data_IF_735807954315
#
_entry.id   IF_735807954315
#
_cell.length_a   1.000
_cell.length_b   1.000
_cell.length_c   1.000
_cell.angle_alpha   90.00
_cell.angle_beta   90.00
_cell.angle_gamma   90.00
#
_symmetry.space_group_name_H-M   'P 1'
#
loop_
_entity.id
_entity.type
_entity.pdbx_description
1 polymer ?
#
# COMPACT_ATOMS: atom_id res chain seq x y z
N UNK A 1 -11.11 30.82 -7.20
CA UNK A 1 -10.96 32.03 -5.90
C UNK A 1 -10.03 30.77 -5.06
N UNK A 2 -8.89 31.43 -4.82
CA UNK A 2 -8.06 30.96 -3.89
C UNK A 2 -8.23 30.76 -2.19
N UNK A 3 -8.04 30.33 -1.61
CA UNK A 3 -8.30 30.56 -0.29
C UNK A 3 -7.65 31.47 0.42
N UNK A 4 -7.48 32.38 0.81
CA UNK A 4 -7.51 33.59 1.70
C UNK A 4 -5.70 33.11 2.19
N UNK A 5 -4.47 33.91 1.87
CA UNK A 5 -3.31 33.83 2.67
C UNK A 5 -3.39 33.70 3.86
N UNK A 6 -3.98 33.41 4.90
CA UNK A 6 -4.22 33.71 6.75
C UNK A 6 -3.80 32.48 7.78
N UNK A 7 -3.87 31.25 6.95
CA UNK A 7 -4.16 30.64 7.63
C UNK A 7 -2.88 29.24 7.38
N UNK A 8 -1.67 29.66 6.77
CA UNK A 8 -1.18 28.70 6.18
C UNK A 8 0.82 28.98 7.32
N UNK A 9 1.62 27.92 7.76
CA UNK A 9 3.08 28.48 8.05
C UNK A 9 3.38 26.81 7.83
N UNK A 10 4.08 26.11 6.57
CA UNK A 10 5.30 25.41 7.05
C UNK A 10 6.14 25.78 5.38
N UNK A 11 7.53 26.49 5.66
CA UNK A 11 8.08 26.79 4.20
C UNK A 11 9.43 25.33 4.00
N UNK A 12 9.54 24.97 4.63
CA UNK A 12 10.34 23.44 4.61
C UNK A 12 9.86 22.46 3.46
N UNK A 13 8.79 22.17 3.25
CA UNK A 13 8.64 21.14 2.41
C UNK A 13 7.61 21.84 1.31
N UNK A 14 6.77 23.21 0.96
CA UNK A 14 5.51 23.17 0.15
C UNK A 14 4.04 22.65 0.68
N UNK A 15 4.03 22.36 1.86
CA UNK A 15 3.12 21.52 2.25
C UNK A 15 2.58 22.89 2.70
N UNK A 16 0.93 22.58 2.99
CA UNK A 16 0.38 23.81 3.89
C UNK A 16 -1.14 23.20 4.86
N UNK A 17 -1.11 23.19 5.91
CA UNK A 17 -2.02 22.66 6.21
C UNK A 17 -3.13 23.59 7.22
N UNK A 18 -4.43 23.48 7.60
CA UNK A 18 -5.57 24.08 8.01
C UNK A 18 -4.86 24.20 9.68
N UNK A 19 -5.39 25.29 9.94
CA UNK A 19 -4.86 25.38 11.52
C UNK A 19 -6.62 24.65 12.66
N UNK A 20 -7.60 24.93 11.52
CA UNK A 20 -8.61 23.57 12.31
C UNK A 20 -8.18 22.51 12.55
N UNK A 21 -7.53 22.21 11.57
CA UNK A 21 -6.80 20.54 11.52
C UNK A 21 -5.43 20.61 12.50
N UNK A 22 -4.72 21.30 13.07
CA UNK A 22 -4.17 21.69 13.62
C UNK A 22 -4.71 21.36 15.14
N UNK A 23 -6.05 22.61 15.18
CA UNK A 23 -6.26 22.00 16.34
C UNK A 23 -7.15 20.72 17.29
N UNK A 24 -7.47 20.24 15.79
CA UNK A 24 -8.31 19.27 16.37
C UNK A 24 -7.15 18.14 16.58
N UNK A 25 -6.49 18.24 15.70
CA UNK A 25 -4.74 16.98 15.90
C UNK A 25 -4.34 17.14 17.66
N UNK A 26 -4.47 18.42 18.04
CA UNK A 26 -3.63 19.02 19.43
C UNK A 26 -4.81 18.70 20.82
N UNK A 27 -5.79 18.35 20.24
CA UNK A 27 -6.98 17.85 21.14
C UNK A 27 -7.35 16.48 21.06
N UNK A 28 -6.32 15.79 19.90
CA UNK A 28 -6.86 14.44 19.76
C UNK A 28 -6.35 13.42 20.90
N UNK A 29 -7.07 12.16 20.95
CA UNK A 29 -6.59 11.26 22.26
C UNK A 29 -4.95 11.02 21.57
N UNK A 30 -4.36 10.43 20.68
CA UNK A 30 -3.36 10.14 19.73
C UNK A 30 -2.62 11.07 21.03
N UNK A 31 -2.45 12.35 20.44
CA UNK A 31 -1.34 13.18 21.35
C UNK A 31 -1.06 13.32 22.83
N UNK A 32 -2.47 12.84 23.48
CA UNK A 32 -2.56 12.61 24.87
C UNK A 32 -1.65 11.25 25.20
N UNK A 33 -2.35 10.33 24.26
CA UNK A 33 -0.85 8.91 24.35
C UNK A 33 0.39 9.19 24.18
N UNK A 34 0.60 9.72 22.92
CA UNK A 34 1.71 9.65 22.78
C UNK A 34 3.04 11.00 23.83
N UNK A 35 2.04 11.63 24.78
CA UNK A 35 2.87 12.50 25.69
C UNK A 35 2.89 11.81 26.83
N UNK A 36 2.19 10.79 27.03
CA UNK A 36 2.05 9.68 28.32
C UNK A 36 3.00 8.92 28.14
N UNK A 37 3.40 7.97 26.76
CA UNK A 37 4.03 7.14 25.93
C UNK A 37 5.51 7.31 26.27
N UNK A 38 6.05 8.93 25.85
CA UNK A 38 7.31 9.83 25.62
C UNK A 38 7.59 9.59 27.33
N UNK A 39 6.83 10.35 28.01
CA UNK A 39 6.93 10.45 29.53
C UNK A 39 7.39 8.57 30.30
N UNK A 40 6.99 7.87 29.79
CA UNK A 40 6.78 6.29 30.26
C UNK A 40 8.52 5.54 29.74
N UNK A 41 8.57 6.15 28.79
CA UNK A 41 10.06 5.91 27.62
C UNK A 41 11.11 6.76 28.52
N UNK A 42 11.03 8.12 29.07
CA UNK A 42 12.11 8.59 29.34
C UNK A 42 12.43 7.83 30.89
N UNK A 43 11.16 7.53 31.63
CA UNK A 43 11.26 6.92 33.09
C UNK A 43 12.14 5.25 32.65
N UNK A 44 11.69 4.68 31.47
CA UNK A 44 12.33 3.41 31.21
C UNK A 44 13.86 3.83 30.90
N UNK A 45 13.75 4.76 29.98
CA UNK A 45 15.51 4.89 29.82
C UNK A 45 16.60 5.12 31.00
N UNK A 46 15.80 5.98 31.85
CA UNK A 46 16.05 6.59 33.34
C UNK A 46 16.58 4.78 33.62
N UNK A 47 15.66 4.18 34.35
CA UNK A 47 15.96 2.62 34.74
C UNK A 47 17.22 1.86 34.19
N UNK A 48 17.13 1.99 32.71
CA UNK A 48 17.76 1.42 31.95
C UNK A 48 19.27 1.99 32.37
N UNK A 49 19.34 3.18 32.56
CA UNK A 49 20.99 3.70 32.83
C UNK A 49 21.43 3.12 34.09
N UNK A 50 20.31 3.72 35.61
CA UNK A 50 20.60 3.15 36.75
C UNK A 50 20.70 1.75 37.37
N UNK A 51 21.03 0.33 35.43
CA UNK A 51 21.32 -0.71 35.75
C UNK A 51 20.15 -1.48 36.44
N UNK A 52 18.44 -0.87 36.31
CA UNK A 52 17.43 -1.54 37.09
C UNK A 52 16.60 -2.24 36.00
N UNK A 53 16.90 -2.94 35.41
CA UNK A 53 16.43 -3.99 33.87
C UNK A 53 15.43 -4.39 34.03
N UNK A 54 15.27 -5.24 35.11
CA UNK A 54 13.96 -5.95 35.83
C UNK A 54 12.48 -4.86 35.65
N UNK A 55 12.71 -3.80 36.52
CA UNK A 55 11.83 -3.00 36.42
C UNK A 55 11.30 -1.85 35.45
N UNK A 56 12.92 -2.13 34.64
CA UNK A 56 12.35 -1.34 32.78
C UNK A 56 11.29 -2.14 32.39
N UNK A 57 11.41 -3.33 32.12
CA UNK A 57 11.02 -4.47 31.27
C UNK A 57 9.23 -4.00 31.50
N UNK A 58 9.06 -4.31 32.72
CA UNK A 58 7.67 -3.75 33.61
C UNK A 58 6.97 -2.65 32.64
N UNK A 59 7.80 -1.61 32.43
CA UNK A 59 7.12 -0.24 31.68
C UNK A 59 6.95 -0.69 30.30
N UNK A 60 5.35 -0.95 30.24
CA UNK A 60 4.59 -0.88 28.70
C UNK A 60 4.44 0.41 28.30
N UNK A 61 4.94 0.65 26.95
CA UNK A 61 3.78 1.71 26.79
C UNK A 61 1.89 1.87 26.91
N UNK A 62 1.54 3.02 26.46
CA UNK A 62 -0.23 2.47 26.34
C UNK A 62 -0.22 2.73 24.60
N UNK A 63 -1.49 1.45 24.49
CA UNK A 63 -1.39 1.30 22.95
C UNK A 63 -2.46 2.25 22.74
N UNK A 64 -2.22 2.69 21.47
CA UNK A 64 -3.41 3.44 20.58
C UNK A 64 -4.74 3.07 20.31
N UNK A 65 -5.78 3.57 20.74
CA UNK A 65 -6.95 3.08 20.46
C UNK A 65 -7.42 3.58 18.92
N UNK A 66 -6.71 2.42 18.00
CA UNK A 66 -6.75 2.38 16.72
C UNK A 66 -8.12 2.10 16.21
N UNK A 67 -9.18 1.42 17.11
CA UNK A 67 -10.34 1.14 16.90
C UNK A 67 -11.02 2.26 16.75
N UNK A 68 -11.01 3.40 17.29
CA UNK A 68 -11.75 4.44 17.41
C UNK A 68 -11.53 5.59 16.24
N UNK A 69 -10.55 5.67 16.65
CA UNK A 69 -9.72 6.74 15.28
C UNK A 69 -9.91 5.82 13.62
N UNK A 70 -9.99 4.30 13.43
CA UNK A 70 -10.47 3.89 12.34
C UNK A 70 -12.36 4.46 12.39
N UNK A 71 -12.73 4.29 13.00
CA UNK A 71 -14.28 4.86 13.48
C UNK A 71 -14.17 6.19 13.08
N UNK A 72 -13.55 6.98 13.32
CA UNK A 72 -13.50 8.75 13.27
C UNK A 72 -13.32 9.23 11.71
N UNK A 73 -12.21 8.29 11.21
CA UNK A 73 -11.87 8.28 9.96
C UNK A 73 -13.07 8.42 8.81
N UNK A 74 -13.54 7.46 8.85
CA UNK A 74 -14.87 6.75 7.78
C UNK A 74 -16.07 6.67 8.85
N UNK A 75 -16.77 7.31 8.65
CA UNK A 75 -18.23 7.76 8.98
C UNK A 75 -18.94 6.33 8.82
N UNK A 76 -19.18 6.06 7.24
CA UNK A 76 -19.31 4.88 6.68
C UNK A 76 -18.96 3.28 6.45
N UNK A 77 -19.20 2.40 6.33
CA UNK A 77 -18.55 1.04 5.80
C UNK A 77 -18.45 1.58 4.09
N UNK A 78 -19.26 1.91 3.07
CA UNK A 78 -18.86 2.44 1.97
C UNK A 78 -17.40 2.83 1.52
N UNK A 79 -17.24 3.84 2.66
CA UNK A 79 -15.76 5.01 2.20
C UNK A 79 -14.82 4.19 3.12
N UNK A 80 -15.40 3.53 3.97
CA UNK A 80 -14.08 2.36 4.20
C UNK A 80 -13.44 1.72 3.39
N UNK A 81 -14.26 1.22 2.60
CA UNK A 81 -14.34 0.31 1.32
C UNK A 81 -13.32 0.89 0.20
N UNK A 82 -13.58 1.94 -0.11
CA UNK A 82 -12.77 2.94 -1.01
C UNK A 82 -11.42 3.11 -0.60
N UNK A 83 -11.23 3.30 0.71
CA UNK A 83 -9.70 3.60 1.25
C UNK A 83 -8.89 2.28 1.38
N UNK A 84 -9.53 1.17 0.96
CA UNK A 84 -9.12 -0.28 1.22
C UNK A 84 -8.00 -0.77 0.28
N UNK A 85 -7.94 -0.26 -0.72
CA UNK A 85 -7.04 -0.40 -2.05
C UNK A 85 -6.18 -0.01 -1.65
N UNK A 86 -5.73 1.63 -1.24
CA UNK A 86 -4.41 2.14 -0.65
C UNK A 86 -3.98 1.43 0.80
N UNK A 87 -4.45 1.06 1.48
CA UNK A 87 -4.47 0.57 2.58
C UNK A 87 -4.20 -1.21 2.59
N UNK A 88 -4.35 -1.85 1.62
CA UNK A 88 -4.13 -3.12 0.98
C UNK A 88 -2.31 -3.14 0.74
N UNK A 89 -2.62 -2.37 -0.34
CA UNK A 89 -1.23 -1.79 -1.07
C UNK A 89 -0.28 -1.42 -0.15
N UNK A 90 -0.17 -0.92 1.06
CA UNK A 90 0.58 0.00 1.49
C UNK A 90 1.08 -1.67 2.66
N UNK A 91 0.17 -2.14 2.84
CA UNK A 91 0.14 -3.32 3.72
C UNK A 91 0.93 -5.24 2.82
N UNK A 92 0.51 -4.78 1.67
CA UNK A 92 1.45 -5.61 0.78
C UNK A 92 2.95 -5.48 0.50
N UNK A 93 3.15 -3.77 0.43
CA UNK A 93 4.67 -3.52 0.68
C UNK A 93 5.18 -3.65 1.85
N UNK A 94 4.37 -3.24 2.76
CA UNK A 94 5.00 -3.73 4.55
C UNK A 94 5.63 -5.39 4.74
N UNK A 95 4.73 -6.13 4.09
CA UNK A 95 4.80 -7.65 3.86
C UNK A 95 6.27 -7.84 3.52
N UNK A 96 6.20 -7.16 2.05
CA UNK A 96 7.98 -7.24 1.31
C UNK A 96 9.00 -6.45 1.93
N UNK A 97 8.60 -5.78 2.78
CA UNK A 97 9.52 -5.21 3.78
C UNK A 97 10.39 -5.74 4.63
N UNK A 98 8.84 -6.92 5.26
CA UNK A 98 8.78 -7.86 6.60
C UNK A 98 9.30 -6.53 7.68
N UNK A 99 8.28 -5.43 8.15
CA UNK A 99 8.03 -4.55 8.60
C UNK A 99 7.70 -5.04 9.96
N UNK A 100 6.41 -6.51 9.43
CA UNK A 100 5.25 -6.71 10.51
C UNK A 100 5.05 -8.07 10.52
N UNK A 101 5.66 -9.29 11.62
CA UNK A 101 4.72 -10.72 11.08
C UNK A 101 3.45 -10.98 11.03
N UNK A 102 2.57 -9.94 12.27
CA UNK A 102 1.43 -9.56 11.62
C UNK A 102 0.40 -9.67 10.47
N UNK A 103 1.69 -8.70 9.56
CA UNK A 103 0.68 -8.24 8.45
C UNK A 103 0.19 -9.66 7.67
N UNK A 104 1.14 -10.40 7.21
CA UNK A 104 1.76 -11.95 6.44
C UNK A 104 0.02 -12.34 7.33
N UNK A 105 -0.40 -12.73 8.02
CA UNK A 105 -1.42 -13.79 8.80
C UNK A 105 -2.35 -12.58 8.54
N UNK A 106 -2.75 -11.32 8.43
CA UNK A 106 -3.83 -10.42 8.24
C UNK A 106 -4.70 -10.22 6.82
N UNK A 107 -3.13 -10.16 5.86
CA UNK A 107 -3.07 -10.60 4.66
C UNK A 107 -3.94 -11.86 4.12
N UNK A 108 -2.94 -13.19 4.66
CA UNK A 108 -3.62 -14.63 4.53
C UNK A 108 -5.11 -14.91 4.81
N UNK A 109 -5.72 -13.92 5.94
CA UNK A 109 -6.64 -13.87 6.21
C UNK A 109 -7.87 -13.33 5.05
N UNK A 110 -7.43 -12.16 4.59
CA UNK A 110 -8.18 -11.62 3.45
C UNK A 110 -8.42 -12.09 2.18
N UNK A 111 -7.23 -13.11 1.78
CA UNK A 111 -7.11 -13.67 0.27
C UNK A 111 -7.68 -14.50 0.54
N UNK A 112 -7.62 -15.33 2.03
CA UNK A 112 -8.75 -16.74 2.42
C UNK A 112 -10.41 -16.37 2.03
N UNK A 113 -10.62 -15.11 2.74
CA UNK A 113 -11.77 -14.24 2.85
C UNK A 113 -12.59 -14.25 1.42
N UNK A 114 -11.83 -13.68 0.31
CA UNK A 114 -11.75 -13.39 -0.65
C UNK A 114 -12.05 -14.98 -1.75
N UNK A 115 -11.37 -15.90 -1.29
CA UNK A 115 -11.18 -17.27 -2.36
C UNK A 115 -12.66 -17.54 -1.67
N UNK A 116 -13.06 -17.80 -0.76
CA UNK A 116 -13.96 -18.34 -0.21
C UNK A 116 -15.48 -17.93 -0.52
N UNK A 117 -15.42 -16.37 -0.61
CA UNK A 117 -16.81 -15.71 -0.83
C UNK A 117 -16.68 -15.51 -2.82
N UNK A 118 -15.80 -16.30 -3.32
CA UNK A 118 -15.02 -15.75 -5.15
C UNK A 118 -15.14 -14.20 -5.26
N UNK A 119 -14.55 -13.11 -4.60
CA UNK A 119 -14.70 -11.65 -4.58
C UNK A 119 -13.84 -11.32 -5.80
N UNK A 120 -12.69 -12.15 -6.24
CA UNK A 120 -11.93 -11.55 -7.12
C UNK A 120 -12.27 -11.63 -8.44
N UNK A 121 -12.13 -10.33 -9.09
CA UNK A 121 -12.75 -10.52 -10.32
C UNK A 121 -12.12 -10.17 -11.67
N UNK A 122 -10.95 -9.67 -11.39
CA UNK A 122 -9.72 -9.45 -12.60
C UNK A 122 -8.06 -9.20 -11.42
N UNK A 123 -7.50 -9.70 -12.34
CA UNK A 123 -5.86 -10.02 -11.85
C UNK A 123 -4.98 -9.17 -13.15
N UNK A 124 -4.18 -8.59 -12.81
CA UNK A 124 -3.46 -8.02 -14.05
C UNK A 124 -1.95 -7.83 -13.50
N UNK A 125 -1.13 -8.45 -14.33
CA UNK A 125 0.33 -8.56 -14.10
C UNK A 125 0.92 -7.62 -14.88
N UNK A 126 1.82 -6.23 -14.46
CA UNK A 126 2.23 -5.30 -14.99
C UNK A 126 4.14 -5.22 -14.24
N UNK A 127 4.68 -4.05 -14.77
CA UNK A 127 5.66 -4.41 -14.53
C UNK A 127 6.48 -3.84 -13.06
N UNK A 128 5.13 -3.75 -11.92
CA UNK A 128 5.60 -3.18 -10.93
C UNK A 128 5.20 -4.09 -9.66
N UNK A 129 4.36 -4.84 -10.30
CA UNK A 129 3.39 -6.46 -9.46
C UNK A 129 1.90 -6.44 -10.47
N UNK A 130 1.34 -7.34 -9.41
CA UNK A 130 0.22 -7.93 -9.57
C UNK A 130 -1.11 -7.19 -9.30
N UNK A 131 -1.58 -6.44 -10.26
CA UNK A 131 -3.25 -5.39 -9.61
C UNK A 131 -4.27 -6.80 -9.25
N UNK A 132 -4.87 -6.67 -8.68
CA UNK A 132 -6.08 -7.33 -8.52
C UNK A 132 -7.67 -6.13 -8.27
N UNK A 133 -8.57 -6.66 -8.57
CA UNK A 133 -9.89 -6.17 -8.09
C UNK A 133 -10.75 -7.16 -8.01
N UNK A 134 -11.46 -6.29 -6.60
CA UNK A 134 -12.44 -7.32 -6.32
C UNK A 134 -13.49 -6.34 -5.81
N UNK A 135 -15.06 -6.89 -6.23
CA UNK A 135 -16.28 -6.40 -6.19
C UNK A 135 -16.80 -6.27 -4.96
N UNK A 136 -17.39 -5.65 -4.18
CA UNK A 136 -17.73 -5.67 -2.58
C UNK A 136 -19.28 -4.30 -3.14
N UNK A 137 -20.24 -5.27 -2.92
CA UNK A 137 -21.85 -4.34 -3.26
C UNK A 137 -21.50 -3.45 -3.82
N UNK A 138 -21.02 -3.79 -5.32
CA UNK A 138 -20.81 -2.65 -5.93
C UNK A 138 -19.87 -1.60 -6.30
N UNK A 139 -19.06 -1.80 -5.16
CA UNK A 139 -17.73 -1.03 -4.86
C UNK A 139 -16.52 -1.65 -5.81
N UNK A 140 -15.36 -1.57 -6.61
CA UNK A 140 -14.54 -1.83 -7.16
C UNK A 140 -13.15 -1.32 -6.37
N UNK A 141 -12.44 -2.23 -6.08
CA UNK A 141 -11.43 -2.26 -4.88
C UNK A 141 -10.36 -2.72 -5.33
N UNK A 142 -9.68 -1.66 -6.11
CA UNK A 142 -8.12 -2.32 -6.50
C UNK A 142 -6.94 -2.35 -5.93
N UNK A 143 -5.96 -2.81 -5.72
CA UNK A 143 -4.74 -3.23 -4.96
C UNK A 143 -3.50 -3.88 -5.80
N UNK A 144 -2.59 -3.51 -5.45
CA UNK A 144 -1.32 -3.49 -6.11
C UNK A 144 -0.49 -4.39 -5.09
N UNK A 145 -0.35 -5.77 -5.73
CA UNK A 145 1.06 -6.48 -4.93
C UNK A 145 2.19 -6.50 -5.37
N UNK A 146 3.17 -5.60 -5.24
CA UNK A 146 4.80 -5.53 -5.44
C UNK A 146 5.73 -6.94 -5.92
N UNK A 147 5.92 -7.07 -6.91
CA UNK A 147 7.16 -8.12 -6.78
C UNK A 147 8.21 -8.43 -5.75
N UNK A 148 8.89 -9.51 -5.39
CA UNK A 148 9.37 -9.84 -4.80
C UNK A 148 11.18 -9.43 -4.66
N UNK A 149 11.27 -8.82 -6.01
CA UNK A 149 12.69 -8.61 -6.74
C UNK A 149 12.66 -7.17 -6.86
N UNK A 150 11.63 -6.26 -6.60
CA UNK A 150 12.15 -5.13 -6.69
C UNK A 150 12.95 -4.65 -5.89
N UNK A 151 14.40 -3.82 -5.97
CA UNK A 151 15.31 -3.54 -5.46
C UNK A 151 14.92 -2.40 -4.80
N UNK A 152 13.90 -2.99 -3.56
CA UNK A 152 13.59 -2.06 -2.72
C UNK A 152 14.35 -1.10 -1.68
N UNK A 153 15.65 -1.80 -1.32
CA UNK A 153 16.92 -1.29 -0.96
C UNK A 153 17.37 -0.04 -1.41
N UNK A 154 17.40 0.05 -2.82
CA UNK A 154 18.26 1.35 -3.51
C UNK A 154 16.58 2.19 -3.92
N UNK A 155 15.87 2.02 -3.43
CA UNK A 155 14.46 2.74 -3.20
C UNK A 155 14.35 3.94 -2.13
N UNK A 156 14.78 3.01 -0.87
CA UNK A 156 13.88 3.15 0.41
C UNK A 156 14.86 4.14 0.91
N UNK A 157 14.89 4.98 1.88
CA UNK A 157 15.61 5.84 2.67
C UNK A 157 14.85 5.92 4.23
N UNK A 158 15.30 5.85 5.12
CA UNK A 158 14.53 5.95 6.72
C UNK A 158 14.67 7.25 7.15
N UNK A 159 13.98 8.67 6.42
CA UNK A 159 13.81 9.81 6.61
C UNK A 159 14.14 9.53 8.61
N UNK A 160 15.61 10.27 8.54
CA UNK A 160 15.81 10.92 10.12
C UNK A 160 15.01 11.99 9.97
N UNK A 161 14.33 12.54 10.79
CA UNK A 161 13.35 13.50 11.28
C UNK A 161 14.23 14.42 12.29
N UNK A 162 15.41 15.06 12.73
CA UNK A 162 15.56 15.80 14.07
C UNK A 162 14.94 17.02 14.15
N UNK A 163 14.49 17.13 15.19
CA UNK A 163 13.42 18.63 15.00
C UNK A 163 14.83 19.68 15.14
N UNK A 164 15.11 20.41 13.83
CA UNK A 164 15.40 21.21 13.55
C UNK A 164 15.41 22.52 15.02
N UNK A 165 16.34 23.06 15.99
CA UNK A 165 15.75 23.71 16.71
C UNK A 165 15.92 24.91 16.04
N UNK A 166 14.46 25.97 16.30
CA UNK A 166 14.73 26.77 15.72
C UNK A 166 15.64 27.89 16.42
N UNK A 167 16.26 28.17 15.79
CA UNK A 167 17.54 29.29 15.86
C UNK A 167 16.69 30.73 15.70
N UNK A 168 16.29 31.21 16.97
CA UNK A 168 16.62 32.97 16.29
C UNK A 168 17.68 33.33 15.73
N UNK A 169 17.36 34.15 14.64
CA UNK A 169 18.40 34.79 14.11
C UNK A 169 18.74 36.01 15.65
N UNK A 170 19.82 35.99 16.02
CA UNK A 170 20.32 37.07 17.16
C UNK A 170 20.54 38.31 16.42
N UNK A 171 19.13 39.39 16.42
CA UNK A 171 18.97 40.31 15.47
C UNK A 171 20.54 41.10 16.04
N UNK A 172 21.59 41.28 15.56
CA UNK A 172 22.97 42.09 15.20
C UNK A 172 22.11 43.14 14.82
N UNK A 173 22.42 43.97 15.19
CA UNK A 173 21.91 45.46 15.43
C UNK A 173 23.19 45.81 14.29
N UNK A 174 23.68 45.23 13.81
CA UNK A 174 24.71 45.94 12.70
C UNK A 174 23.61 45.49 11.30
N UNK A 175 22.81 44.86 11.28
CA UNK A 175 22.47 44.18 10.06
C UNK A 175 21.68 45.39 9.63
N UNK A 176 21.57 46.47 9.77
CA UNK A 176 20.81 47.93 9.71
C UNK A 176 22.10 48.59 8.62
N UNK A 177 23.01 48.60 9.00
CA UNK A 177 24.04 49.40 8.62
C UNK A 177 25.17 49.00 7.61
N UNK A 178 25.18 48.36 6.89
CA UNK A 178 25.59 47.41 6.04
C UNK A 178 25.13 46.94 5.18
N UNK A 179 24.95 47.91 3.36
CA UNK A 179 24.30 47.17 2.54
C UNK A 179 25.13 46.33 1.67
N UNK A 180 25.28 45.25 2.37
CA UNK A 180 26.53 44.27 1.76
C UNK A 180 25.41 43.57 1.64
N UNK A 181 24.87 43.11 0.17
CA UNK A 181 23.77 42.50 -0.61
C UNK A 181 24.73 40.73 -0.38
N UNK A 182 26.09 40.62 0.38
CA UNK A 182 25.91 39.34 0.37
C UNK A 182 26.04 38.30 1.77
N UNK A 183 24.38 38.45 1.47
CA UNK A 183 24.36 37.27 2.37
C UNK A 183 24.72 35.76 1.46
N UNK A 184 25.32 35.15 2.38
CA UNK A 184 26.04 33.87 1.94
C UNK A 184 24.58 32.72 2.12
N UNK A 185 24.27 32.42 0.76
CA UNK A 185 23.05 31.66 1.06
C UNK A 185 24.19 30.15 1.48
N UNK A 186 24.42 29.39 2.83
CA UNK A 186 24.47 28.26 3.40
C UNK A 186 23.39 27.23 2.30
N UNK A 187 24.44 26.29 1.37
CA UNK A 187 24.04 25.80 0.55
C UNK A 187 23.64 24.54 1.77
N UNK A 188 22.21 24.39 1.95
CA UNK A 188 21.50 23.52 2.56
C UNK A 188 21.77 22.23 1.70
N UNK A 189 23.25 21.34 2.14
CA UNK A 189 23.03 19.89 1.68
C UNK A 189 21.81 19.09 2.26
N UNK A 190 20.66 18.54 1.06
CA UNK A 190 19.56 18.08 1.66
C UNK A 190 19.77 16.65 2.78
N UNK A 191 19.48 16.84 3.98
CA UNK A 191 19.79 15.81 4.71
C UNK A 191 19.34 14.14 4.56
N UNK A 192 18.13 14.07 3.58
CA UNK A 192 17.53 13.22 3.33
C UNK A 192 17.79 13.30 1.42
N UNK A 193 17.66 12.38 1.04
CA UNK A 193 18.22 11.77 -0.78
C UNK A 193 16.22 11.93 -1.33
N UNK A 194 16.11 13.09 -1.76
CA UNK A 194 14.89 13.58 -2.59
C UNK A 194 14.08 12.83 -3.32
N UNK A 195 15.55 11.73 -3.83
CA UNK A 195 15.23 10.63 -5.07
C UNK A 195 14.93 9.25 -4.18
N UNK A 196 15.04 8.89 -2.82
CA UNK A 196 14.43 7.97 -2.36
C UNK A 196 13.71 7.96 -1.38
N UNK A 197 12.26 6.93 -1.41
CA UNK A 197 10.75 7.07 -0.67
C UNK A 197 11.32 6.93 1.01
N UNK A 198 10.84 7.74 1.38
CA UNK A 198 10.63 7.53 2.79
C UNK A 198 9.82 6.16 3.57
N UNK A 199 10.49 5.44 4.39
CA UNK A 199 9.83 3.91 4.68
C UNK A 199 9.25 4.75 6.12
N UNK A 200 9.15 5.90 6.48
CA UNK A 200 9.03 6.06 8.36
C UNK A 200 7.60 6.14 8.14
N UNK A 201 6.88 7.52 7.13
CA UNK A 201 5.51 7.29 6.85
C UNK A 201 4.90 5.94 6.71
N UNK A 202 5.38 4.97 6.14
CA UNK A 202 4.93 3.59 5.76
C UNK A 202 4.68 2.87 7.32
N UNK A 203 5.64 2.73 8.25
CA UNK A 203 5.54 2.08 9.30
C UNK A 203 5.16 2.85 10.36
N UNK A 204 4.76 4.17 10.05
CA UNK A 204 3.84 4.72 11.23
C UNK A 204 2.82 4.42 10.76
N UNK A 205 2.16 4.79 9.06
CA UNK A 205 0.78 4.13 9.20
C UNK A 205 0.14 2.77 9.27
N UNK A 206 1.19 1.82 9.42
CA UNK A 206 1.01 -0.14 9.47
C UNK A 206 -0.04 0.02 10.24
N UNK A 207 -0.10 0.40 12.05
CA UNK A 207 -0.75 -0.06 12.95
C UNK A 207 -2.34 0.45 12.34
N UNK A 208 -2.57 1.56 11.96
CA UNK A 208 -3.50 2.02 11.44
C UNK A 208 -4.26 1.24 10.20
N UNK A 209 -3.78 0.72 9.31
CA UNK A 209 -3.83 -0.29 8.21
C UNK A 209 -4.65 -1.69 8.35
N UNK A 210 -3.50 -1.79 9.44
CA UNK A 210 -3.91 -3.23 9.64
C UNK A 210 -5.18 -3.12 10.60
N UNK A 211 -5.56 -2.26 11.20
CA UNK A 211 -6.91 -2.22 12.17
C UNK A 211 -7.90 -1.66 11.22
N UNK A 212 -7.81 -1.20 10.28
CA UNK A 212 -8.98 -1.05 9.12
C UNK A 212 -9.11 -2.16 8.48
N UNK A 213 -8.33 -3.14 7.72
CA UNK A 213 -8.07 -4.42 7.52
C UNK A 213 -9.06 -5.43 8.38
N UNK A 214 -8.77 -4.72 9.56
CA UNK A 214 -9.18 -5.93 10.72
C UNK A 214 -10.74 -5.64 10.81
N UNK A 215 -11.31 -4.54 11.24
CA UNK A 215 -12.42 -3.78 11.15
C UNK A 215 -13.32 -4.06 9.81
N UNK A 216 -12.65 -3.93 8.89
CA UNK A 216 -13.38 -4.15 7.39
C UNK A 216 -13.77 -5.63 7.50
N UNK A 217 -12.85 -6.85 7.60
CA UNK A 217 -13.06 -8.20 7.41
C UNK A 217 -13.68 -8.55 8.36
N UNK A 218 -14.13 -7.99 9.88
CA UNK A 218 -15.17 -8.38 10.65
C UNK A 218 -16.34 -7.76 10.45
N UNK A 219 -16.36 -6.53 9.76
CA UNK A 219 -17.80 -6.68 9.52
C UNK A 219 -17.83 -7.18 8.20
N UNK A 220 -17.37 -7.52 6.88
CA UNK A 220 -17.62 -8.58 5.97
C UNK A 220 -18.11 -9.48 6.31
N UNK A 221 -17.06 -10.37 7.01
CA UNK A 221 -17.98 -11.85 7.88
C UNK A 221 -19.18 -11.52 8.28
N UNK A 222 -19.36 -10.67 9.07
CA UNK A 222 -20.54 -10.57 9.40
C UNK A 222 -21.98 -10.22 8.63
N UNK A 223 -21.59 -9.61 7.45
CA UNK A 223 -22.76 -9.04 6.46
C UNK A 223 -22.59 -10.13 5.24
N UNK A 224 -21.73 -10.78 4.80
CA UNK A 224 -21.29 -11.66 3.68
C UNK A 224 -21.76 -13.12 4.05
N UNK A 225 -22.20 -13.86 5.22
CA UNK A 225 -22.60 -14.90 5.73
C UNK A 225 -23.37 -15.51 5.02
N UNK A 226 -24.20 -15.85 3.78
CA UNK A 226 -25.02 -16.34 3.17
C UNK A 226 -24.90 -16.70 2.09
N UNK A 227 -23.60 -16.21 1.54
CA UNK A 227 -23.39 -16.25 0.13
C UNK A 227 -22.15 -16.63 -0.26
N UNK A 228 -21.56 -18.39 -0.33
CA UNK A 228 -20.41 -18.58 -0.72
C UNK A 228 -20.60 -18.98 -2.53
N UNK A 229 -20.72 -17.62 -3.33
CA UNK A 229 -20.24 -17.72 -4.87
C UNK A 229 -18.80 -17.93 -5.25
N UNK A 230 -18.25 -19.43 -5.49
CA UNK A 230 -17.25 -19.84 -5.72
C UNK A 230 -17.54 -19.48 -7.07
N UNK A 231 -16.16 -19.43 -8.11
CA UNK A 231 -16.33 -19.56 -9.70
C UNK A 231 -15.75 -20.69 -9.74
N UNK A 232 -16.19 -22.08 -10.51
CA UNK A 232 -15.84 -23.12 -10.76
C UNK A 232 -14.84 -23.56 -12.11
N UNK A 233 -14.16 -22.31 -12.45
CA UNK A 233 -13.55 -22.29 -13.95
C UNK A 233 -12.74 -23.40 -13.76
N UNK A 234 -11.66 -23.84 -13.12
CA UNK A 234 -10.90 -24.55 -12.52
C UNK A 234 -11.30 -25.78 -11.79
N UNK A 235 -13.00 -26.29 -11.72
CA UNK A 235 -13.05 -27.38 -10.61
C UNK A 235 -12.62 -28.58 -11.53
N UNK A 236 -11.98 -29.20 -10.28
CA UNK A 236 -11.53 -30.31 -10.81
C UNK A 236 -10.17 -30.81 -11.48
N UNK A 237 -10.08 -29.29 -11.91
CA UNK A 237 -8.50 -29.37 -12.84
C UNK A 237 -7.30 -29.19 -11.50
N UNK A 238 -6.18 -29.91 -11.88
CA UNK A 238 -4.95 -30.19 -11.13
C UNK A 238 -3.97 -29.76 -11.33
N UNK A 239 -2.73 -28.01 -10.83
CA UNK A 239 -2.48 -27.26 -10.89
C UNK A 239 -0.61 -27.45 -10.56
N UNK A 240 0.38 -27.26 -10.97
CA UNK A 240 1.71 -27.51 -10.50
C UNK A 240 1.98 -26.11 -10.75
N UNK A 241 3.08 -25.38 -9.84
CA UNK A 241 3.45 -24.14 -10.08
C UNK A 241 4.62 -24.18 -10.42
N UNK A 242 5.73 -23.96 -10.74
CA UNK A 242 7.06 -24.08 -11.04
C UNK A 242 7.69 -22.69 -11.05
N UNK A 243 6.81 -21.48 -11.48
CA UNK A 243 7.42 -19.71 -10.96
C UNK A 243 7.37 -19.84 -9.62
N UNK A 244 8.70 -19.34 -9.49
CA UNK A 244 8.65 -18.71 -7.22
C UNK A 244 8.27 -17.68 -7.62
N UNK A 245 8.70 -16.63 -8.20
CA UNK A 245 8.40 -15.18 -8.13
C UNK A 245 6.97 -14.85 -7.92
N UNK A 246 6.19 -15.25 -8.67
CA UNK A 246 4.51 -14.89 -8.48
C UNK A 246 3.68 -16.34 -8.01
N UNK A 247 4.82 -17.27 -7.23
CA UNK A 247 4.16 -18.39 -6.50
C UNK A 247 2.54 -18.27 -5.47
N UNK A 248 2.81 -17.27 -4.84
CA UNK A 248 1.82 -16.88 -4.03
C UNK A 248 0.67 -16.22 -4.58
N UNK A 249 0.58 -15.79 -5.83
CA UNK A 249 -0.07 -14.78 -6.27
C UNK A 249 -0.94 -15.72 -7.06
N UNK A 250 -0.28 -16.48 -7.99
CA UNK A 250 -0.75 -17.47 -8.35
C UNK A 250 -2.17 -18.29 -7.87
N UNK A 251 -1.40 -19.19 -6.90
CA UNK A 251 -1.99 -20.19 -5.61
C UNK A 251 -3.39 -18.98 -5.63
N UNK A 252 -3.35 -17.81 -5.75
CA UNK A 252 -4.78 -17.00 -4.89
C UNK A 252 -5.20 -17.41 -5.71
N UNK A 253 -5.24 -16.79 -6.95
CA UNK A 253 -5.90 -17.31 -8.40
C UNK A 253 -6.41 -18.22 -8.74
N UNK A 254 -5.52 -19.27 -8.50
CA UNK A 254 -6.00 -21.05 -8.86
C UNK A 254 -7.41 -21.33 -7.85
N UNK A 255 -6.70 -21.16 -6.90
CA UNK A 255 -7.78 -21.23 -5.72
C UNK A 255 -9.24 -20.58 -5.73
N UNK A 256 -9.15 -19.26 -5.90
CA UNK A 256 -10.66 -18.43 -6.59
C UNK A 256 -11.50 -18.75 -7.32
N UNK A 257 -10.63 -19.59 -8.70
CA UNK A 257 -11.61 -20.36 -9.55
C UNK A 257 -11.64 -21.93 -9.11
N UNK A 258 -11.86 -22.29 -7.86
CA UNK A 258 -12.09 -23.59 -7.08
C UNK A 258 -10.89 -24.44 -7.93
N UNK A 259 -9.50 -24.32 -8.36
CA UNK A 259 -8.43 -25.22 -8.57
C UNK A 259 -7.76 -25.69 -7.58
N UNK A 260 -7.38 -27.57 -7.63
CA UNK A 260 -6.53 -27.73 -6.76
C UNK A 260 -5.22 -27.50 -7.33
N UNK A 261 -4.09 -27.15 -6.10
CA UNK A 261 -2.65 -27.17 -6.55
C UNK A 261 -2.22 -28.45 -5.80
N UNK A 262 -0.85 -29.11 -6.40
CA UNK A 262 -0.14 -30.15 -6.49
C UNK A 262 1.32 -30.24 -6.62
N UNK A 263 1.89 -30.42 -5.67
CA UNK A 263 3.06 -30.54 -6.06
C UNK A 263 3.80 -31.78 -6.40
N UNK A 264 2.97 -33.26 -6.35
CA UNK A 264 2.84 -34.29 -6.73
C UNK A 264 3.43 -34.50 -8.41
N UNK A 265 3.67 -35.47 -8.96
CA UNK A 265 3.39 -35.45 -10.26
C UNK A 265 1.97 -35.89 -10.90
N UNK A 266 1.25 -36.12 -9.91
CA UNK A 266 -0.12 -35.79 -10.06
C UNK A 266 -0.94 -35.23 -11.05
N UNK A 267 0.02 -33.78 -11.49
CA UNK A 267 -1.31 -32.73 -11.64
C UNK A 267 -1.69 -32.80 -13.45
N UNK A 268 -2.33 -31.99 -13.76
CA UNK A 268 -2.94 -31.77 -15.13
C UNK A 268 -2.52 -30.85 -16.02
N UNK A 269 -1.62 -29.77 -15.37
CA UNK A 269 -1.76 -28.30 -16.06
C UNK A 269 -0.27 -28.32 -14.96
N UNK A 270 0.74 -27.54 -15.88
CA UNK A 270 2.03 -26.82 -15.11
C UNK A 270 2.67 -25.62 -15.36
N UNK A 271 2.41 -24.93 -14.73
CA UNK A 271 2.30 -23.29 -14.67
C UNK A 271 4.17 -22.68 -15.04
N UNK A 272 4.27 -21.94 -15.55
CA UNK A 272 5.70 -22.05 -15.37
C UNK A 272 6.34 -21.44 -17.18
N UNK A 273 7.07 -20.59 -17.21
CA UNK A 273 8.03 -19.85 -18.24
C UNK A 273 8.44 -20.45 -18.78
N UNK A 274 9.93 -21.34 -18.30
CA UNK A 274 10.90 -21.95 -18.66
C UNK A 274 10.85 -23.31 -18.00
N UNK A 275 10.70 -24.50 -18.44
CA UNK A 275 10.38 -25.60 -17.94
C UNK A 275 11.73 -26.65 -18.77
N UNK A 276 12.20 -27.31 -18.27
CA UNK A 276 13.23 -28.27 -18.59
C UNK A 276 12.70 -29.46 -18.71
N UNK A 277 11.69 -30.00 -17.95
CA UNK A 277 11.38 -31.23 -17.60
C UNK A 277 9.61 -31.62 -18.47
N UNK A 278 9.60 -32.10 -19.85
CA UNK A 278 8.29 -32.13 -20.24
C UNK A 278 8.08 -33.73 -19.53
N UNK A 279 6.93 -33.97 -19.19
CA UNK A 279 6.38 -35.26 -19.11
C UNK A 279 5.04 -35.63 -20.12
N UNK A 280 5.64 -36.57 -20.32
CA UNK A 280 3.96 -37.25 -21.42
C UNK A 280 2.68 -37.15 -21.01
N UNK A 281 1.63 -36.36 -21.52
CA UNK A 281 0.48 -36.23 -21.38
C UNK A 281 0.15 -35.28 -20.24
N UNK A 282 0.73 -34.23 -20.34
CA UNK A 282 0.71 -33.39 -19.10
C UNK A 282 0.58 -31.78 -20.03
N UNK A 283 -0.05 -31.17 -19.33
CA UNK A 283 0.10 -29.48 -20.42
C UNK A 283 0.36 -28.31 -19.47
N UNK A 284 1.76 -27.71 -20.65
CA UNK A 284 2.54 -26.50 -19.99
C UNK A 284 2.01 -25.28 -20.30
N UNK A 285 1.58 -24.39 -19.55
CA UNK A 285 1.07 -23.42 -19.61
C UNK A 285 1.78 -22.16 -19.22
N UNK A 286 2.47 -21.06 -19.75
CA UNK A 286 2.40 -19.67 -19.54
C UNK A 286 1.61 -19.07 -18.42
N UNK A 287 2.04 -18.84 -17.35
CA UNK A 287 1.12 -18.12 -16.13
C UNK A 287 0.58 -17.12 -16.84
N UNK A 288 0.21 -16.41 -18.10
CA UNK A 288 -0.51 -15.38 -18.24
C UNK A 288 -2.19 -16.20 -18.27
N UNK A 289 -2.19 -17.81 -18.43
CA UNK A 289 -3.39 -18.37 -19.00
C UNK A 289 -4.32 -18.29 -17.69
N UNK A 290 -3.75 -18.19 -16.42
CA UNK A 290 -4.04 -18.29 -15.47
C UNK A 290 -5.19 -16.89 -14.60
N UNK A 291 -4.45 -15.75 -14.98
CA UNK A 291 -5.01 -14.23 -15.00
C UNK A 291 -5.87 -13.86 -16.30
N UNK A 292 -6.08 -14.64 -17.33
CA UNK A 292 -6.47 -14.14 -18.44
C UNK A 292 -8.26 -15.13 -18.49
N UNK A 293 -7.89 -15.49 -17.88
CA UNK A 293 -8.96 -16.92 -17.30
C UNK A 293 -10.00 -16.24 -16.33
N UNK A 294 -9.25 -15.69 -15.15
CA UNK A 294 -10.07 -15.15 -14.25
C UNK A 294 -10.31 -13.84 -14.67
N UNK A 295 -9.90 -12.81 -15.95
CA UNK A 295 -10.57 -11.49 -16.66
C UNK A 295 -10.94 -12.24 -17.45
N UNK A 296 -11.34 -13.09 -18.53
CA UNK A 296 -12.45 -13.74 -19.52
C UNK A 296 -13.59 -14.24 -18.52
N UNK A 297 -13.57 -14.57 -17.46
CA UNK A 297 -14.58 -15.19 -16.37
C UNK A 297 -14.74 -16.67 -17.30
N UNK A 298 -13.50 -17.27 -17.43
CA UNK A 298 -13.24 -19.07 -18.19
C UNK A 298 -13.58 -19.15 -19.32
N UNK A 299 -13.45 -18.05 -20.36
CA UNK A 299 -13.49 -18.13 -21.76
C UNK A 299 -12.31 -18.28 -22.17
N UNK A 300 -10.93 -18.75 -22.05
CA UNK A 300 -9.63 -18.88 -22.44
C UNK A 300 -9.61 -20.68 -22.85
N UNK A 301 -9.22 -20.56 -24.23
CA UNK A 301 -8.62 -21.20 -24.56
C UNK A 301 -7.07 -22.19 -24.09
N UNK A 302 -6.58 -23.29 -23.47
CA UNK A 302 -5.25 -23.69 -23.13
C UNK A 302 -4.76 -23.69 -24.35
N UNK A 303 -4.98 -24.02 -24.70
CA UNK A 303 -4.52 -24.48 -26.09
C UNK A 303 -3.16 -22.41 -26.96
N UNK A 304 -3.44 -21.31 -26.56
CA UNK A 304 -3.22 -20.30 -26.68
C UNK A 304 -1.80 -20.23 -26.12
N UNK A 305 -2.09 -20.45 -24.70
CA UNK A 305 -0.97 -20.34 -23.43
C UNK A 305 0.34 -21.39 -23.58
N UNK A 306 0.04 -22.61 -24.13
CA UNK A 306 1.27 -23.20 -24.05
C UNK A 306 2.63 -22.94 -24.69
N UNK A 307 3.42 -23.11 -23.52
CA UNK A 307 4.95 -22.72 -23.89
C UNK A 307 5.33 -22.93 -25.67
N UNK A 308 5.97 -22.21 -25.92
CA UNK A 308 6.62 -22.03 -27.21
C UNK A 308 5.38 -21.35 -28.08
N UNK A 309 4.14 -21.25 -27.53
CA UNK A 309 3.39 -20.09 -28.94
C UNK A 309 3.43 -18.73 -28.54
N UNK A 310 3.16 -18.02 -29.74
CA UNK A 310 2.70 -17.12 -29.33
C UNK A 310 1.65 -16.14 -28.27
N UNK A 311 2.19 -15.80 -27.46
CA UNK A 311 1.28 -15.72 -26.32
C UNK A 311 0.03 -14.35 -26.60
N UNK A 312 -1.22 -14.67 -26.48
CA UNK A 312 -1.71 -13.25 -26.67
C UNK A 312 -1.82 -11.97 -25.98
N UNK A 313 -1.89 -10.45 -26.98
CA UNK A 313 -1.30 -9.84 -25.80
C UNK A 313 -1.99 -9.28 -24.46
N UNK A 314 -1.25 -9.08 -23.36
CA UNK A 314 -1.80 -8.97 -22.24
C UNK A 314 -2.55 -6.82 -22.12
N UNK A 315 -3.73 -7.36 -22.16
CA UNK A 315 -4.73 -5.83 -21.68
C UNK A 315 -4.73 -5.86 -20.30
N UNK A 316 -4.64 -4.46 -19.79
CA UNK A 316 -5.22 -3.91 -17.96
C UNK A 316 -6.69 -4.00 -18.34
N UNK A 317 -7.05 -4.77 -17.66
CA UNK A 317 -9.06 -4.86 -17.49
C UNK A 317 -9.24 -3.75 -16.83
N UNK A 318 -8.43 -2.84 -16.06
CA UNK A 318 -8.78 -1.66 -15.53
C UNK A 318 -8.55 -0.59 -16.51
N UNK A 319 -9.69 -0.18 -16.73
CA UNK A 319 -9.92 1.73 -17.03
C UNK A 319 -8.90 2.74 -16.14
N UNK A 320 -8.01 3.27 -17.34
CA UNK A 320 -7.24 4.33 -16.33
C UNK A 320 -8.57 5.38 -16.14
N UNK A 321 -9.22 5.51 -14.47
CA UNK A 321 -9.55 6.33 -13.88
C UNK A 321 -8.43 6.87 -13.21
N UNK A 322 -8.14 7.91 -13.49
CA UNK A 322 -6.81 8.98 -12.77
C UNK A 322 -7.75 9.86 -11.78
N UNK A 323 -8.05 9.49 -10.65
CA UNK A 323 -8.44 9.75 -9.45
C UNK A 323 -7.38 10.20 -8.69
N UNK A 324 -7.27 11.40 -8.92
CA UNK A 324 -6.33 12.16 -8.07
C UNK A 324 -7.46 12.63 -6.90
N UNK A 325 -7.11 12.29 -5.80
CA UNK A 325 -7.98 12.55 -4.47
C UNK A 325 -8.14 14.09 -4.74
N UNK A 326 -9.10 15.15 -4.69
CA UNK A 326 -9.05 16.30 -4.60
C UNK A 326 -8.95 16.85 -3.52
N UNK A 327 -9.21 16.16 -2.56
CA UNK A 327 -8.43 16.89 -1.10
C UNK A 327 -6.85 16.81 -1.14
N UNK A 328 -6.25 16.13 -1.46
CA UNK A 328 -4.78 16.07 -1.99
C UNK A 328 -4.24 17.19 -3.31
N UNK A 329 -5.38 17.54 -4.03
CA UNK A 329 -4.60 18.85 -5.04
C UNK A 329 -4.96 19.56 -4.01
N UNK A 330 -5.91 19.70 -2.82
CA UNK A 330 -6.08 21.00 -2.11
C UNK A 330 -4.98 21.68 -1.28
N UNK A 331 -4.34 20.40 -0.85
CA UNK A 331 -3.10 20.54 0.19
C UNK A 331 -1.39 20.61 -0.86
N UNK A 332 -1.43 20.73 -1.82
CA UNK A 332 -0.31 20.91 -2.41
C UNK A 332 -0.09 22.37 -3.23
N UNK A 333 0.94 23.10 -3.17
CA UNK A 333 1.39 23.71 -3.62
C UNK A 333 0.72 24.32 -5.09
N UNK A 334 0.49 25.30 -5.78
CA UNK A 334 0.06 26.16 -7.01
C UNK A 334 1.68 25.27 -8.05
N UNK A 335 2.35 25.15 -8.19
CA UNK A 335 3.18 24.88 -8.85
C UNK A 335 2.84 23.09 -9.03
N UNK A 336 3.09 22.61 -7.86
CA UNK A 336 3.15 20.92 -8.07
C UNK A 336 1.33 20.87 -7.94
N UNK A 337 0.45 20.91 -7.46
CA UNK A 337 -0.85 21.11 -8.46
C UNK A 337 -1.37 20.89 -10.11
N UNK A 338 -0.46 22.26 -10.38
CA UNK A 338 0.08 22.69 -11.82
C UNK A 338 -0.10 21.37 -12.77
N UNK A 339 1.62 20.83 -12.14
CA UNK A 339 2.42 20.45 -12.45
C UNK A 339 1.85 18.31 -12.38
N UNK A 340 0.93 18.26 -11.69
CA UNK A 340 0.13 16.77 -11.90
C UNK A 340 -1.13 17.51 -12.28
N UNK A 341 -1.79 18.57 -12.91
CA UNK A 341 -3.03 18.43 -13.46
C UNK A 341 -2.75 18.51 -14.63
N UNK A 342 -1.65 18.88 -15.28
CA UNK A 342 -0.89 18.79 -16.82
C UNK A 342 -0.46 17.04 -17.09
N UNK A 343 -0.39 16.33 -16.08
CA UNK A 343 0.00 15.02 -16.23
C UNK A 343 -1.38 14.51 -16.53
N UNK A 344 -1.91 15.08 -15.65
CA UNK A 344 -4.14 14.90 -15.44
C UNK A 344 -4.29 14.57 -17.13
N UNK A 345 -3.99 15.77 -17.52
CA UNK A 345 -5.08 16.41 -18.38
C UNK A 345 -4.32 15.65 -19.55
N UNK A 346 -2.39 15.62 -19.55
CA UNK A 346 -1.95 15.17 -20.93
C UNK A 346 -2.09 13.75 -21.50
N UNK A 347 -3.06 13.16 -20.12
CA UNK A 347 -3.71 11.71 -20.67
C UNK A 347 -4.65 11.61 -21.28
N UNK A 348 -5.64 12.90 -21.14
CA UNK A 348 -6.96 12.54 -22.23
C UNK A 348 -6.53 13.35 -23.16
N UNK A 349 -5.24 13.39 -23.71
CA UNK A 349 -5.31 14.04 -25.26
C UNK A 349 -4.67 12.52 -25.98
N UNK A 350 -4.49 11.99 -25.61
CA UNK A 350 -4.50 10.66 -26.14
C UNK A 350 -5.29 9.65 -26.60
N UNK A 351 -6.33 10.03 -27.70
CA UNK A 351 -7.49 9.37 -28.69
C UNK A 351 -6.07 8.47 -29.08
N UNK A 352 -6.60 7.11 -28.26
CA UNK A 352 -6.55 5.73 -29.18
C UNK A 352 -6.81 5.92 -30.40
N UNK A 353 -6.49 5.75 -31.58
CA UNK A 353 -7.11 5.37 -32.52
C UNK A 353 -6.97 3.69 -33.37
#
# INVERSE_FOLDING_TARGET
MSPKRKEKYDLTDDFYFKISDYEKIKHSHVIKTIKYNNKRLKKKQDLIDNRLYDKAEDIKPREFKYVDLVKDRYSSLPKALDDLGDSLTSLCLSKRLNLDEEVDQIINDFYSFCINHGLLVHGFMSTKGIYYEINIENIRIIWLNPYPNTTLQEIIKIKIDEPKPFKWSKLNFLHFASDDEDLGEEEFEPVNDPNKLDMSLLSYSLPFQKFHLKLILFKLKKLLVEHERQRKDFLGMKFRIENKNIREDLILVIKSLSGEIVENDSFDFCIGERIENYTEGKVYLHPQYVFDTLNSQGKTFFEDYKIGKKIPKHISPFALTNFVNPDVLSTLSKTKRNRLQDIVDGYKDVHYQ
#
